data_IF_923827802872
#
_entry.id   IF_923827802872
#
_cell.length_a   1.000
_cell.length_b   1.000
_cell.length_c   1.000
_cell.angle_alpha   90.00
_cell.angle_beta   90.00
_cell.angle_gamma   90.00
#
_symmetry.space_group_name_H-M   'P 1'
#
loop_
_entity.id
_entity.type
_entity.pdbx_description
1 polymer ?
#
# COMPACT_ATOMS: atom_id res chain seq x y z
N UNK A 1 3.42 15.79 -12.48
CA UNK A 1 3.11 17.12 -12.35
C UNK A 1 2.98 17.64 -10.98
N UNK A 2 3.80 18.53 -10.01
CA UNK A 2 3.43 18.77 -8.83
C UNK A 2 2.15 19.49 -8.69
N UNK A 3 1.10 19.65 -7.67
CA UNK A 3 0.18 20.35 -7.54
C UNK A 3 0.04 20.71 -5.96
N UNK A 4 -0.88 21.72 -5.93
CA UNK A 4 -1.05 22.44 -4.32
C UNK A 4 -1.80 21.31 -3.71
N UNK A 5 -2.57 20.23 -4.58
CA UNK A 5 -3.10 19.47 -3.77
C UNK A 5 -2.66 18.47 -3.26
N UNK A 6 -1.35 18.10 -3.94
CA UNK A 6 -0.15 17.10 -3.07
C UNK A 6 -0.15 17.24 -1.70
N UNK A 7 -0.72 18.91 -0.89
CA UNK A 7 -0.48 18.71 0.28
C UNK A 7 -1.56 18.44 0.79
N UNK A 8 -2.75 17.36 0.35
CA UNK A 8 -3.61 17.19 1.20
C UNK A 8 -3.07 15.31 1.60
N UNK A 9 -2.98 14.33 0.72
CA UNK A 9 -2.42 13.17 0.92
C UNK A 9 -1.31 13.47 1.33
N UNK A 10 -0.35 14.32 1.74
CA UNK A 10 0.95 14.50 2.63
C UNK A 10 0.21 15.26 4.36
N UNK A 11 -0.40 15.94 4.11
CA UNK A 11 -1.42 15.82 5.50
C UNK A 11 -1.71 14.71 6.05
N UNK A 12 -2.70 14.07 5.21
CA UNK A 12 -2.94 12.65 5.80
C UNK A 12 -2.06 11.50 6.00
N UNK A 13 -1.06 11.47 5.20
CA UNK A 13 0.05 10.76 5.68
C UNK A 13 0.82 11.04 6.84
N UNK A 14 0.57 12.61 7.26
CA UNK A 14 1.35 12.92 8.87
C UNK A 14 0.36 12.67 9.89
N UNK A 15 -1.00 12.63 9.99
CA UNK A 15 -1.61 12.44 10.58
C UNK A 15 -1.91 10.82 11.02
N UNK A 16 -1.63 10.10 9.82
CA UNK A 16 -1.53 8.61 9.81
C UNK A 16 0.06 8.55 10.97
N UNK A 17 1.13 8.84 10.77
CA UNK A 17 1.97 8.71 11.63
C UNK A 17 1.62 9.25 13.07
N UNK A 18 1.21 10.46 12.97
CA UNK A 18 0.76 10.98 14.47
C UNK A 18 -0.26 10.44 15.04
N UNK A 19 -1.26 9.29 14.69
CA UNK A 19 -2.22 8.67 14.55
C UNK A 19 -1.48 7.09 15.47
N UNK A 20 -0.76 6.58 14.50
CA UNK A 20 -0.02 5.36 14.84
C UNK A 20 0.70 5.31 16.52
N UNK A 21 1.57 6.72 16.31
CA UNK A 21 2.43 7.32 17.54
C UNK A 21 1.76 7.51 19.07
N UNK A 22 0.13 8.03 18.56
CA UNK A 22 -0.82 8.77 19.21
C UNK A 22 -1.46 7.12 20.10
N UNK A 23 -1.90 5.85 19.50
CA UNK A 23 -2.43 5.12 20.12
C UNK A 23 -1.80 4.47 20.82
N UNK A 24 0.02 4.69 20.81
CA UNK A 24 1.26 3.19 21.57
C UNK A 24 0.66 4.88 23.18
N UNK A 25 0.95 5.76 22.95
CA UNK A 25 0.85 6.78 24.32
C UNK A 25 -0.67 6.30 24.76
N UNK A 26 -1.47 6.48 24.08
CA UNK A 26 -3.06 6.29 24.86
C UNK A 26 -3.29 4.99 25.61
N UNK A 27 -2.53 4.00 24.54
CA UNK A 27 -2.97 2.63 25.46
C UNK A 27 -3.08 2.24 26.85
N UNK A 28 -2.29 2.84 27.30
CA UNK A 28 -2.19 2.54 29.17
C UNK A 28 -2.96 3.18 29.94
N UNK A 29 -3.91 4.77 29.14
CA UNK A 29 -4.58 5.50 30.04
C UNK A 29 -6.36 5.33 29.41
N UNK A 30 -6.32 4.69 27.55
CA UNK A 30 -7.68 4.49 27.92
C UNK A 30 -8.24 3.11 27.87
N UNK A 31 -9.49 2.76 28.25
CA UNK A 31 -10.30 1.34 28.25
C UNK A 31 -10.27 1.08 27.32
N UNK A 32 -10.35 -0.44 27.13
CA UNK A 32 -10.22 -1.36 25.69
C UNK A 32 -10.98 -1.00 25.29
N UNK A 33 -12.13 -1.00 25.14
CA UNK A 33 -12.86 -0.97 24.50
C UNK A 33 -12.80 0.27 23.12
N UNK A 34 -12.64 1.56 24.11
CA UNK A 34 -11.87 2.83 23.28
C UNK A 34 -10.92 2.46 21.97
N UNK A 35 -9.79 1.44 22.95
CA UNK A 35 -8.69 1.14 21.93
C UNK A 35 -8.81 0.22 20.74
N UNK A 36 -9.64 -0.59 21.27
CA UNK A 36 -10.29 -1.48 19.89
C UNK A 36 -11.17 -0.52 18.74
N UNK A 37 -11.92 0.42 19.10
CA UNK A 37 -12.86 1.12 17.96
C UNK A 37 -11.02 2.25 17.33
N UNK A 38 -10.41 2.64 17.82
CA UNK A 38 -9.07 3.28 17.44
C UNK A 38 -8.20 2.84 16.91
N UNK A 39 -8.15 1.07 17.28
CA UNK A 39 -7.00 -0.15 16.13
C UNK A 39 -7.98 -0.54 15.38
N UNK A 40 -9.28 -0.63 14.79
CA UNK A 40 -9.95 -0.75 14.15
C UNK A 40 -9.86 0.02 12.87
N UNK A 41 -9.85 1.52 13.13
CA UNK A 41 -9.59 2.86 12.54
C UNK A 41 -8.48 2.88 12.09
N UNK A 42 -7.35 2.34 13.04
CA UNK A 42 -5.88 2.58 12.45
C UNK A 42 -5.85 1.39 11.23
N UNK A 43 -6.57 -0.03 11.15
CA UNK A 43 -6.45 -1.23 10.58
C UNK A 43 -7.12 -0.21 8.98
N UNK A 44 -8.12 0.97 9.21
CA UNK A 44 -8.75 1.34 7.85
C UNK A 44 -7.84 2.37 7.27
N UNK A 45 -6.94 3.00 8.16
CA UNK A 45 -6.08 4.22 7.52
C UNK A 45 -5.24 3.34 7.06
N UNK A 46 -4.54 2.14 7.29
CA UNK A 46 -3.08 1.75 6.54
C UNK A 46 -3.69 1.06 5.57
N UNK A 47 -5.04 0.66 5.39
CA UNK A 47 -5.57 0.27 3.81
C UNK A 47 -6.09 1.74 3.22
N UNK A 48 -6.42 2.56 3.54
CA UNK A 48 -6.48 4.16 2.61
C UNK A 48 -5.16 4.78 2.55
N UNK A 49 -4.48 4.30 3.37
CA UNK A 49 -2.40 4.97 2.89
C UNK A 49 -2.04 4.47 2.16
N UNK A 50 -2.14 2.44 2.07
CA UNK A 50 -1.26 1.64 1.06
C UNK A 50 -2.26 2.02 -0.18
N UNK A 51 -3.69 2.02 -0.37
CA UNK A 51 -4.10 2.58 -1.90
C UNK A 51 -4.75 3.67 -1.80
N UNK A 52 -4.09 4.77 -1.58
CA UNK A 52 -4.60 6.16 -1.53
C UNK A 52 -3.02 6.75 -1.50
N UNK A 53 -2.36 7.14 -0.08
CA UNK A 53 -1.61 8.62 0.10
C UNK A 53 -0.34 7.71 -0.33
N UNK A 54 0.19 6.62 -0.32
CA UNK A 54 1.44 5.78 -0.48
C UNK A 54 1.45 5.73 -1.81
N UNK A 55 0.12 4.73 -2.41
CA UNK A 55 -0.18 4.84 -3.87
C UNK A 55 0.12 5.84 -4.78
N UNK A 56 -0.32 7.26 -4.46
CA UNK A 56 -0.24 8.06 -5.19
C UNK A 56 1.16 8.79 -5.10
N UNK A 57 1.57 8.53 -4.07
CA UNK A 57 3.10 9.21 -3.87
C UNK A 57 4.34 8.26 -4.40
N UNK A 58 3.89 7.25 -4.88
CA UNK A 58 4.89 6.28 -5.51
C UNK A 58 4.79 6.69 -6.82
N UNK A 59 4.09 7.08 -7.28
CA UNK A 59 3.79 7.43 -9.35
C UNK A 59 3.84 8.88 -9.44
N UNK A 60 3.33 9.73 -8.26
CA UNK A 60 3.77 10.85 -8.84
C UNK A 60 4.07 11.72 -6.90
N UNK A 61 5.62 11.86 -6.87
CA UNK A 61 6.10 12.29 -5.33
C UNK A 61 5.46 13.63 -5.26
N UNK A 62 5.14 14.17 -4.18
CA UNK A 62 4.39 15.10 -3.22
C UNK A 62 5.38 16.32 -3.32
N UNK A 63 6.63 15.95 -3.36
CA UNK A 63 7.29 17.30 -3.16
C UNK A 63 7.77 17.68 -4.31
N UNK A 64 8.86 18.40 -4.90
CA UNK A 64 9.50 19.24 -6.00
C UNK A 64 10.92 18.76 -5.81
N UNK A 65 11.55 18.62 -4.78
CA UNK A 65 12.84 18.47 -3.88
C UNK A 65 12.67 16.50 -3.53
N UNK A 66 14.29 15.99 -4.00
CA UNK A 66 14.60 14.63 -3.65
C UNK A 66 14.34 14.47 -2.20
N UNK A 67 14.83 15.42 -1.74
CA UNK A 67 15.19 15.55 0.26
C UNK A 67 13.81 15.09 0.81
N UNK A 68 12.69 16.25 0.82
CA UNK A 68 11.57 16.04 1.11
C UNK A 68 10.79 14.33 1.02
N UNK A 69 10.95 14.14 -0.05
CA UNK A 69 10.25 13.11 -0.93
C UNK A 69 10.39 11.73 0.41
N UNK A 70 11.77 11.83 -0.10
CA UNK A 70 12.53 10.83 0.93
C UNK A 70 12.26 10.62 2.45
N UNK A 71 12.58 11.99 3.09
CA UNK A 71 12.08 11.82 4.34
C UNK A 71 10.30 12.00 4.58
N UNK A 72 9.68 11.92 3.57
CA UNK A 72 7.96 11.41 3.89
C UNK A 72 8.06 10.20 3.29
N UNK A 73 8.90 9.30 2.09
CA UNK A 73 8.51 7.84 2.50
C UNK A 73 9.18 7.06 3.94
N UNK A 74 10.15 7.57 4.53
CA UNK A 74 10.43 6.99 5.70
C UNK A 74 9.48 6.77 6.71
N UNK A 75 8.15 8.37 6.73
CA UNK A 75 7.21 9.14 7.11
C UNK A 75 6.34 7.96 7.43
N UNK A 76 6.13 7.54 5.85
CA UNK A 76 4.96 6.16 5.51
C UNK A 76 5.33 5.30 5.85
N UNK A 77 6.71 5.20 5.88
CA UNK A 77 7.42 3.65 6.36
C UNK A 77 7.39 2.91 7.95
N UNK A 78 7.36 4.40 8.25
CA UNK A 78 7.37 4.50 10.16
C UNK A 78 5.53 4.19 10.17
N UNK A 79 4.80 4.97 9.82
CA UNK A 79 3.36 4.51 9.83
C UNK A 79 3.02 3.26 9.55
N UNK A 80 2.90 2.93 8.26
CA UNK A 80 2.49 1.45 7.71
C UNK A 80 3.06 0.53 8.33
N UNK A 81 4.47 0.94 8.49
CA UNK A 81 5.40 -0.30 8.99
C UNK A 81 5.48 -1.40 7.93
N UNK A 82 5.80 -0.98 6.53
CA UNK A 82 6.45 -1.13 5.49
C UNK A 82 7.42 -0.16 5.09
N UNK A 83 8.33 -0.82 3.93
CA UNK A 83 9.47 0.07 3.04
C UNK A 83 8.44 0.84 2.20
N UNK A 84 8.19 1.98 2.18
CA UNK A 84 7.76 2.58 0.68
C UNK A 84 8.39 2.62 -0.50
N UNK A 85 9.70 2.26 -0.24
CA UNK A 85 10.46 2.38 -1.71
C UNK A 85 10.35 0.93 -1.70
N UNK A 86 10.28 -0.25 -1.33
CA UNK A 86 10.14 -1.48 -1.60
C UNK A 86 8.50 -1.77 -1.96
N UNK A 87 7.48 -1.22 -1.58
CA UNK A 87 6.30 -1.05 -1.82
C UNK A 87 5.88 -0.37 -3.22
N UNK A 88 7.01 0.91 -3.99
CA UNK A 88 7.28 1.20 -5.22
C UNK A 88 7.63 0.28 -6.10
N UNK A 89 8.42 -0.77 -5.69
CA UNK A 89 9.27 -1.87 -6.28
C UNK A 89 8.24 -3.09 -6.73
N UNK A 90 7.22 -3.04 -5.77
CA UNK A 90 6.17 -4.23 -5.71
C UNK A 90 5.08 -3.70 -7.18
N UNK A 91 4.62 -1.97 -6.25
CA UNK A 91 3.53 -2.00 -7.31
C UNK A 91 4.06 -1.48 -8.54
N UNK A 92 5.09 -0.93 -9.35
CA UNK A 92 5.78 -0.97 -10.38
C UNK A 92 5.91 -2.55 -11.05
N UNK A 93 6.19 -3.54 -10.82
CA UNK A 93 6.06 -4.88 -10.97
C UNK A 93 4.26 -5.18 -11.03
N UNK A 94 3.65 -4.96 -10.18
CA UNK A 94 2.53 -5.28 -10.70
C UNK A 94 1.99 -4.25 -11.54
N UNK A 95 1.90 -3.04 -12.05
CA UNK A 95 1.45 -2.13 -13.18
C UNK A 95 2.38 -2.66 -14.38
N UNK A 96 3.41 -3.77 -14.36
CA UNK A 96 3.90 -4.42 -15.23
C UNK A 96 3.44 -5.83 -15.64
N UNK A 97 2.95 -6.49 -14.52
CA UNK A 97 2.20 -7.96 -15.32
C UNK A 97 0.56 -7.32 -15.32
N UNK A 98 0.16 -6.68 -14.67
CA UNK A 98 -1.37 -6.19 -14.42
C UNK A 98 -2.20 -7.17 -13.92
N UNK A 99 -1.63 -8.05 -13.13
CA UNK A 99 -2.40 -9.27 -12.65
C UNK A 99 -2.62 -10.29 -13.83
N UNK A 100 -1.64 -10.50 -14.45
CA UNK A 100 -1.52 -11.41 -15.59
C UNK A 100 -1.65 -13.17 -14.98
N UNK A 101 -1.97 -13.82 -15.83
CA UNK A 101 -2.18 -15.75 -15.82
C UNK A 101 -1.04 -15.92 -15.58
N UNK A 102 -0.54 -17.37 -14.57
CA UNK A 102 0.28 -17.75 -14.76
C UNK A 102 1.62 -18.52 -16.08
N UNK A 103 2.28 -18.15 -16.20
CA UNK A 103 3.09 -18.47 -17.57
C UNK A 103 3.07 -19.98 -17.71
N UNK A 104 4.14 -20.51 -18.68
CA UNK A 104 4.58 -22.14 -18.85
C UNK A 104 4.91 -22.35 -17.47
N UNK A 105 6.09 -21.72 -16.87
CA UNK A 105 6.31 -22.38 -15.56
C UNK A 105 5.23 -22.33 -14.26
N UNK A 106 4.20 -21.77 -14.33
CA UNK A 106 3.32 -21.29 -13.24
C UNK A 106 3.51 -20.31 -12.36
N UNK A 107 4.08 -19.45 -12.88
CA UNK A 107 4.60 -18.26 -12.51
C UNK A 107 3.88 -16.62 -13.05
N UNK A 108 3.98 -15.81 -12.46
CA UNK A 108 3.15 -14.13 -13.00
C UNK A 108 4.47 -13.49 -13.29
N UNK A 109 4.15 -12.27 -13.99
CA UNK A 109 5.04 -10.81 -13.69
C UNK A 109 4.62 -10.25 -12.76
N UNK A 110 3.31 -10.11 -12.51
CA UNK A 110 2.90 -9.43 -11.35
C UNK A 110 2.59 -10.09 -10.28
N UNK A 111 3.70 -9.88 -9.04
CA UNK A 111 3.51 -10.61 -7.92
C UNK A 111 2.39 -10.32 -6.90
N UNK A 112 1.71 -10.08 -7.31
CA UNK A 112 0.27 -9.28 -6.17
C UNK A 112 -0.84 -10.03 -7.24
N UNK A 113 -0.71 -10.58 -8.51
CA UNK A 113 -1.67 -11.24 -9.26
C UNK A 113 -2.34 -12.31 -8.63
N UNK A 114 -3.78 -11.78 -8.57
CA UNK A 114 -4.80 -12.70 -8.10
C UNK A 114 -4.80 -14.31 -8.77
N UNK A 115 -4.30 -14.91 -9.96
CA UNK A 115 -4.22 -15.67 -10.23
C UNK A 115 -2.49 -16.13 -10.30
N UNK A 116 -1.62 -15.94 -9.52
CA UNK A 116 -0.38 -16.50 -9.22
C UNK A 116 -0.58 -17.40 -8.32
N UNK A 117 -1.39 -17.83 -7.90
CA UNK A 117 -1.40 -19.32 -6.85
C UNK A 117 -3.15 -19.78 -7.13
N UNK A 118 -3.94 -19.24 -8.44
CA UNK A 118 -4.92 -19.57 -8.76
C UNK A 118 -4.62 -21.34 -9.45
N UNK A 119 -5.69 -21.90 -9.74
CA UNK A 119 -5.74 -23.00 -10.79
C UNK A 119 -6.50 -22.87 -11.90
N UNK A 120 -5.94 -23.65 -12.90
CA UNK A 120 -7.03 -23.35 -14.16
C UNK A 120 -7.12 -22.20 -15.05
N UNK A 121 -6.21 -21.35 -14.73
CA UNK A 121 -6.82 -20.09 -15.25
C UNK A 121 -7.81 -19.11 -14.19
N UNK A 122 -8.48 -19.92 -13.18
CA UNK A 122 -9.40 -18.71 -12.13
C UNK A 122 -7.86 -17.91 -11.38
N UNK A 123 -8.51 -17.34 -10.61
CA UNK A 123 -8.29 -16.33 -9.89
C UNK A 123 -8.27 -17.77 -8.38
N UNK A 124 -7.09 -17.11 -7.60
CA UNK A 124 -7.29 -17.69 -6.03
C UNK A 124 -8.75 -17.16 -5.15
N UNK A 125 -8.88 -17.99 -4.85
CA UNK A 125 -10.26 -17.51 -3.74
C UNK A 125 -9.96 -16.65 -2.90
N UNK A 126 -10.74 -15.45 -2.39
CA UNK A 126 -10.46 -14.14 -2.24
C UNK A 126 -9.72 -14.03 -0.78
N UNK A 127 -10.29 -15.14 0.13
CA UNK A 127 -9.74 -15.49 1.62
C UNK A 127 -8.62 -15.91 1.48
N UNK A 128 -8.02 -16.63 0.86
CA UNK A 128 -6.67 -17.05 0.61
C UNK A 128 -5.35 -15.95 0.54
N UNK A 129 -6.38 -15.39 -0.67
CA UNK A 129 -5.25 -14.09 -1.19
C UNK A 129 -5.13 -13.51 -0.08
N UNK A 130 -6.43 -12.58 0.51
CA UNK A 130 -6.78 -11.67 1.29
C UNK A 130 -5.59 -12.23 2.43
N UNK A 131 -5.41 -13.21 3.19
CA UNK A 131 -4.97 -13.42 4.81
C UNK A 131 -3.75 -14.37 4.56
N UNK A 132 -3.05 -14.89 3.35
CA UNK A 132 -2.06 -15.20 2.65
C UNK A 132 -0.50 -14.02 2.08
N UNK A 133 -1.48 -13.31 1.15
CA UNK A 133 -0.56 -12.26 0.43
C UNK A 133 0.56 -11.58 1.45
N UNK A 134 0.12 -10.92 2.69
CA UNK A 134 1.46 -10.60 3.29
C UNK A 134 2.29 -11.37 3.27
N UNK A 135 2.20 -12.54 3.38
CA UNK A 135 3.48 -13.63 3.80
C UNK A 135 3.78 -14.47 2.59
N UNK A 136 3.81 -13.58 1.70
CA UNK A 136 4.21 -14.07 0.02
C UNK A 136 5.27 -13.46 -0.36
N UNK A 137 5.29 -12.22 -0.09
CA UNK A 137 6.50 -11.38 -0.32
C UNK A 137 8.05 -11.62 -0.05
N UNK A 138 8.58 -11.59 -1.51
CA UNK A 138 10.20 -11.86 -1.47
C UNK A 138 10.94 -10.79 -1.38
N UNK A 139 11.25 -10.26 0.00
CA UNK A 139 12.46 -9.21 -0.28
C UNK A 139 13.81 -9.57 -0.79
N UNK A 140 14.28 -10.51 -1.23
CA UNK A 140 15.57 -10.78 -2.22
C UNK A 140 15.05 -10.81 -3.78
N UNK A 141 13.85 -11.11 -4.06
CA UNK A 141 13.52 -10.46 -5.36
C UNK A 141 13.25 -8.53 -5.07
N UNK A 142 12.81 -8.37 -4.34
CA UNK A 142 12.37 -6.59 -4.63
C UNK A 142 13.64 -6.00 -4.21
N UNK A 143 14.68 -6.73 -3.61
CA UNK A 143 16.05 -6.06 -4.00
C UNK A 143 16.68 -6.21 -5.11
N UNK A 144 16.44 -6.99 -5.41
CA UNK A 144 16.84 -7.47 -7.01
C UNK A 144 16.39 -6.25 -8.26
N UNK A 145 15.08 -6.33 -7.83
CA UNK A 145 14.13 -5.04 -9.08
C UNK A 145 14.80 -4.00 -8.57
N UNK A 146 15.17 -3.30 -7.21
CA UNK A 146 15.13 -2.31 -7.48
C UNK A 146 16.93 -1.76 -7.53
N UNK A 147 17.69 -3.12 -7.24
CA UNK A 147 18.91 -2.46 -7.45
C UNK A 147 19.56 -2.64 -9.34
N UNK A 148 18.39 -3.04 -9.90
CA UNK A 148 18.19 -2.66 -11.77
C UNK A 148 17.84 -1.61 -12.29
N UNK A 149 17.40 -0.58 -11.13
CA UNK A 149 17.15 1.01 -11.24
C UNK A 149 18.46 1.97 -11.60
N UNK A 150 19.45 1.00 -10.43
CA UNK A 150 20.63 1.76 -10.94
C UNK A 150 20.83 3.21 -9.86
N UNK A 151 20.30 3.06 -8.94
CA UNK A 151 20.31 4.67 -8.11
C UNK A 151 19.86 3.96 -6.62
N UNK A 152 19.80 5.03 -5.88
CA UNK A 152 19.88 5.22 -4.12
C UNK A 152 18.98 4.33 -3.49
N UNK A 153 17.90 3.42 -4.51
CA UNK A 153 16.58 2.95 -4.23
C UNK A 153 16.80 1.72 -2.81
N UNK A 154 17.70 1.26 -3.25
CA UNK A 154 18.39 -0.18 -2.23
C UNK A 154 18.29 0.20 -0.64
N UNK A 155 19.49 1.32 -0.77
CA UNK A 155 20.01 1.87 0.31
C UNK A 155 18.61 2.28 1.06
N UNK A 156 17.97 3.40 0.42
CA UNK A 156 16.36 4.23 0.97
C UNK A 156 15.50 3.07 1.47
N UNK A 157 15.52 2.36 0.65
CA UNK A 157 14.55 1.16 1.21
C UNK A 157 14.72 0.10 2.55
N UNK A 158 16.51 -0.27 2.76
CA UNK A 158 16.95 -0.82 3.70
C UNK A 158 16.89 0.14 4.83
N UNK A 159 17.02 1.16 4.45
CA UNK A 159 16.87 2.83 5.76
C UNK A 159 15.74 2.91 6.35
N UNK A 160 14.58 2.91 5.17
CA UNK A 160 12.83 2.71 5.73
C UNK A 160 12.64 1.15 6.45
N UNK A 161 12.72 0.17 5.99
CA UNK A 161 12.67 -1.20 6.84
C UNK A 161 13.35 -0.77 7.99
N UNK A 162 14.77 -0.33 8.41
CA UNK A 162 15.70 -0.25 9.35
C UNK A 162 14.94 0.74 10.42
N UNK A 163 14.63 1.95 9.77
CA UNK A 163 13.36 3.03 10.46
C UNK A 163 12.27 2.74 11.18
N UNK A 164 11.37 1.46 10.60
CA UNK A 164 9.96 1.17 11.64
C UNK A 164 10.30 0.34 12.20
N UNK A 165 11.20 -0.81 11.83
CA UNK A 165 12.15 -2.10 12.64
C UNK A 165 12.76 -1.17 14.09
N UNK A 166 12.94 -0.12 13.94
CA UNK A 166 13.59 0.55 15.18
C UNK A 166 12.36 0.87 16.04
N UNK A 167 11.76 1.70 14.79
CA UNK A 167 10.36 2.25 15.86
C UNK A 167 9.56 1.57 16.53
N UNK A 168 9.20 0.20 16.10
CA UNK A 168 8.74 -1.07 16.89
C UNK A 168 8.92 -1.38 17.37
N UNK A 169 10.91 -1.62 17.77
CA UNK A 169 11.07 -2.25 18.71
C UNK A 169 11.94 -1.30 19.77
N UNK A 170 11.79 0.05 19.79
CA UNK A 170 11.80 1.07 20.93
C UNK A 170 10.28 0.84 21.48
N UNK A 171 9.39 0.63 20.49
CA UNK A 171 7.72 0.71 21.47
C UNK A 171 7.90 -0.16 22.10
N UNK A 172 8.42 -1.47 21.35
CA UNK A 172 8.13 -2.97 22.54
C UNK A 172 8.83 -3.24 23.51
N UNK A 173 10.24 -2.23 23.77
CA UNK A 173 10.86 -2.31 25.15
C UNK A 173 10.44 -1.36 26.06
N UNK A 174 9.71 -0.40 25.77
CA UNK A 174 8.65 0.49 26.45
C UNK A 174 7.08 -0.33 26.88
N UNK A 175 6.83 -1.13 25.98
CA UNK A 175 5.35 -1.84 26.12
C UNK A 175 4.75 -3.07 25.04
N UNK A 176 5.84 -4.00 25.62
CA UNK A 176 5.53 -4.81 24.38
C UNK A 176 4.10 -5.75 24.41
N UNK A 177 3.32 -5.38 25.84
CA UNK A 177 1.68 -6.01 25.59
C UNK A 177 1.46 -5.25 24.50
N UNK A 178 1.41 -3.52 24.27
CA UNK A 178 0.83 -2.89 23.39
C UNK A 178 1.14 -3.24 21.69
N UNK A 179 2.71 -3.36 21.93
CA UNK A 179 2.92 -4.12 20.20
C UNK A 179 2.44 -5.51 20.16
N UNK A 180 2.49 -6.86 20.85
CA UNK A 180 1.69 -7.81 20.90
C UNK A 180 0.61 -8.24 21.03
N UNK A 181 -0.30 -7.41 21.60
CA UNK A 181 -1.62 -8.26 21.69
C UNK A 181 -2.46 -7.23 21.01
N UNK A 182 -2.00 -5.53 20.77
CA UNK A 182 -2.88 -4.57 20.30
C UNK A 182 -2.72 -4.28 19.01
N UNK A 183 -0.71 -3.76 18.47
CA UNK A 183 -0.78 -3.30 17.31
C UNK A 183 -0.66 -4.40 16.36
N UNK A 184 0.09 -5.10 16.29
CA UNK A 184 0.46 -6.45 15.67
C UNK A 184 -1.39 -7.09 14.67
N UNK A 185 -2.13 -7.43 15.95
CA UNK A 185 -3.73 -7.74 15.28
C UNK A 185 -3.87 -6.27 14.39
N UNK A 186 -4.37 -5.30 14.54
CA UNK A 186 -4.93 -4.35 13.80
C UNK A 186 -4.41 -3.99 12.86
N UNK A 187 -2.72 -3.86 13.26
CA UNK A 187 -2.09 -4.16 11.32
C UNK A 187 -2.42 -4.73 10.66
N UNK A 188 -2.00 -6.17 10.85
CA UNK A 188 -2.55 -7.10 10.40
C UNK A 188 -3.70 -7.23 9.60
N UNK A 189 -4.64 -6.61 9.89
CA UNK A 189 -5.69 -6.69 10.03
C UNK A 189 -6.03 -5.43 8.55
N UNK A 190 -5.19 -4.44 8.81
CA UNK A 190 -5.02 -3.26 8.13
C UNK A 190 -4.56 -3.63 6.67
N UNK A 191 -3.44 -4.69 6.48
CA UNK A 191 -2.71 -5.17 5.54
C UNK A 191 -3.85 -6.40 4.50
N UNK A 192 -4.65 -6.82 6.03
CA UNK A 192 -5.81 -7.43 4.82
C UNK A 192 -6.73 -6.94 3.88
N UNK A 193 -7.29 -6.15 4.95
CA UNK A 193 -8.39 -4.73 4.09
C UNK A 193 -7.63 -4.38 2.51
N UNK A 194 -6.24 -4.17 2.68
CA UNK A 194 -5.11 -3.85 1.49
C UNK A 194 -5.80 -4.84 0.40
N UNK A 195 -5.48 -5.71 0.79
CA UNK A 195 -5.24 -7.45 -0.26
C UNK A 195 -6.90 -7.36 -0.35
N UNK A 196 -7.90 -7.25 -0.11
CA UNK A 196 -9.05 -7.27 -0.56
C UNK A 196 -9.62 -6.29 -1.30
N UNK A 197 -8.82 -4.84 -0.88
CA UNK A 197 -9.33 -4.37 -2.28
C UNK A 197 -7.97 -4.44 -3.18
N UNK A 198 -7.13 -4.74 -3.21
CA UNK A 198 -6.38 -5.60 -4.21
C UNK A 198 -7.00 -6.38 -5.21
N UNK A 199 -7.62 -7.54 -4.56
CA UNK A 199 -8.15 -8.44 -5.30
C UNK A 199 -9.93 -8.10 -5.86
N UNK A 200 -10.12 -6.88 -5.45
CA UNK A 200 -11.64 -6.79 -6.39
C UNK A 200 -11.47 -5.93 -7.25
N UNK A 201 -10.17 -4.85 -7.12
CA UNK A 201 -9.73 -4.34 -7.97
C UNK A 201 -9.29 -5.38 -9.39
N UNK A 202 -9.30 -6.49 -9.47
CA UNK A 202 -8.67 -7.03 -10.47
C UNK A 202 -9.93 -8.54 -10.85
N UNK A 203 -10.54 -8.43 -9.72
CA UNK A 203 -11.55 -9.76 -9.89
C UNK A 203 -12.59 -9.21 -10.88
N UNK A 204 -12.48 -10.06 -11.97
CA UNK A 204 -13.62 -9.89 -13.17
C UNK A 204 -12.88 -8.99 -14.19
N UNK A 205 -11.61 -8.09 -13.96
CA UNK A 205 -10.99 -7.65 -14.95
C UNK A 205 -10.12 -8.55 -15.65
N UNK A 206 -9.81 -8.33 -17.35
CA UNK A 206 -9.18 -9.13 -18.00
C UNK A 206 -7.20 -8.58 -18.12
N UNK A 207 -6.70 -9.71 -18.06
CA UNK A 207 -5.26 -8.93 -17.99
C UNK A 207 -4.77 -8.69 -19.06
N UNK A 208 -5.05 -9.43 -20.00
CA UNK A 208 -4.69 -9.28 -21.47
C UNK A 208 -5.15 -8.22 -22.51
N UNK A 209 -6.12 -7.52 -21.87
CA UNK A 209 -6.66 -6.28 -22.47
C UNK A 209 -6.22 -4.94 -21.95
N UNK A 210 -5.76 -4.21 -22.03
CA UNK A 210 -4.77 -3.01 -22.03
C UNK A 210 -6.15 -1.67 -20.80
N UNK A 211 -7.06 -1.69 -21.87
CA UNK A 211 -8.59 -0.66 -21.14
C UNK A 211 -9.38 -1.63 -19.98
N UNK A 212 -9.08 -3.05 -19.70
CA UNK A 212 -9.69 -3.55 -18.84
C UNK A 212 -9.04 -4.26 -17.84
N UNK A 213 -7.59 -3.98 -17.51
CA UNK A 213 -6.35 -4.33 -16.62
C UNK A 213 -6.91 -4.10 -15.02
N UNK A 214 -8.08 -3.61 -15.21
CA UNK A 214 -9.05 -3.65 -13.66
C UNK A 214 -10.10 -3.45 -13.78
N UNK A 215 -10.89 -3.06 -12.38
CA UNK A 215 -11.98 -3.05 -12.36
C UNK A 215 -12.32 -1.31 -11.13
N UNK A 216 -13.11 -0.86 -11.92
CA UNK A 216 -13.30 0.97 -11.75
C UNK A 216 -14.28 0.74 -10.44
N UNK A 217 -14.12 1.67 -9.26
CA UNK A 217 -15.09 2.02 -8.53
C UNK A 217 -15.09 3.92 -8.26
N UNK A 218 -16.61 3.92 -9.11
CA UNK A 218 -16.53 5.30 -9.38
C UNK A 218 -17.41 6.12 -8.11
N UNK A 219 -17.53 5.57 -6.80
CA UNK A 219 -18.30 5.81 -5.80
C UNK A 219 -17.62 7.31 -5.11
N UNK A 220 -18.76 8.23 -5.24
CA UNK A 220 -17.92 9.12 -4.65
C UNK A 220 -17.34 9.65 -3.09
N UNK A 221 -17.89 8.80 -2.06
CA UNK A 221 -17.29 8.59 -0.66
C UNK A 221 -15.84 7.67 -1.28
N UNK A 222 -16.14 6.63 -1.57
CA UNK A 222 -15.00 6.21 -1.92
C UNK A 222 -13.51 7.18 -2.72
N UNK A 223 -13.95 7.69 -3.42
CA UNK A 223 -12.38 8.09 -4.42
C UNK A 223 -12.21 9.62 -3.58
N UNK A 224 -13.25 10.01 -2.79
CA UNK A 224 -12.45 11.02 -1.86
C UNK A 224 -11.60 10.43 -0.82
N UNK A 225 -12.23 9.43 -0.33
CA UNK A 225 -11.21 8.81 0.99
C UNK A 225 -10.12 8.18 0.70
N UNK A 226 -9.62 7.55 -0.95
CA UNK A 226 -8.78 6.51 -1.58
C UNK A 226 -8.01 7.76 -2.64
N UNK A 227 -8.73 9.25 -2.73
CA UNK A 227 -7.65 10.09 -3.65
C UNK A 227 -7.78 9.44 -5.13
N UNK A 228 -9.00 9.00 -5.57
CA UNK A 228 -9.70 8.75 -6.79
C UNK A 228 -8.83 7.39 -7.27
N UNK A 229 -8.43 6.77 -6.51
CA UNK A 229 -7.69 6.15 -6.76
C UNK A 229 -8.47 4.53 -7.10
N UNK A 230 -10.33 5.01 -6.92
CA UNK A 230 -11.22 3.77 -7.99
C UNK A 230 -11.29 3.90 -8.99
N UNK A 231 -10.55 5.26 -9.67
CA UNK A 231 -10.45 5.00 -11.34
C UNK A 231 -9.54 3.98 -11.74
N UNK A 232 -9.08 2.93 -11.28
CA UNK A 232 -8.11 1.64 -11.26
C UNK A 232 -7.82 1.33 -12.23
N UNK A 233 -8.83 0.89 -13.29
CA UNK A 233 -8.65 0.71 -14.61
C UNK A 233 -7.90 1.18 -15.26
N UNK A 234 -8.70 3.24 -15.18
CA UNK A 234 -8.24 4.33 -16.04
C UNK A 234 -6.74 4.41 -15.43
N UNK A 235 -6.55 4.39 -14.36
CA UNK A 235 -5.25 4.27 -13.49
C UNK A 235 -4.00 3.41 -14.08
N UNK A 236 -4.23 2.10 -13.80
CA UNK A 236 -3.79 0.90 -15.04
C UNK A 236 -3.12 1.29 -16.14
N UNK A 237 -3.89 2.21 -17.10
CA UNK A 237 -4.05 2.48 -18.51
C UNK A 237 -3.14 3.84 -18.79
N UNK A 238 -3.09 4.46 -17.63
CA UNK A 238 -2.18 5.73 -17.47
C UNK A 238 -1.75 5.94 -15.93
N UNK A 239 -1.07 5.25 -15.41
CA UNK A 239 -0.19 5.51 -14.09
C UNK A 239 -0.12 7.09 -13.32
N UNK A 240 0.67 7.67 -14.17
CA UNK A 240 1.45 9.16 -14.15
C UNK A 240 -0.39 10.63 -14.41
N UNK A 241 -1.34 9.94 -14.55
CA UNK A 241 -2.49 10.60 -14.08
C UNK A 241 -2.31 10.88 -12.93
N UNK A 242 -2.22 12.05 -12.51
CA UNK A 242 -2.17 12.80 -11.20
C UNK A 242 -4.09 12.66 -10.71
N UNK A 243 -4.33 12.08 -9.34
CA UNK A 243 -5.48 12.21 -9.25
C UNK A 243 -6.62 13.00 -8.92
N UNK A 244 -6.54 13.82 -9.01
CA UNK A 244 -7.39 15.35 -9.22
C UNK A 244 -7.94 15.45 -10.13
N UNK A 245 -7.15 14.42 -11.57
CA UNK A 245 -7.42 14.95 -12.79
C UNK A 245 -8.21 13.40 -13.41
N UNK A 246 -8.78 11.87 -12.59
CA UNK A 246 -8.56 10.89 -13.42
C UNK A 246 -10.31 10.98 -13.56
N UNK A 247 -11.30 11.62 -13.09
CA UNK A 247 -12.66 12.08 -13.40
C UNK A 247 -12.75 12.86 -14.54
N UNK A 248 -11.66 13.29 -15.04
CA UNK A 248 -11.87 14.20 -16.20
C UNK A 248 -10.85 13.34 -17.63
N UNK A 249 -9.84 12.51 -16.91
CA UNK A 249 -9.58 11.29 -17.79
C UNK A 249 -10.36 10.65 -18.36
N UNK A 250 -11.29 10.02 -17.66
CA UNK A 250 -12.01 9.28 -17.88
C UNK A 250 -13.46 9.64 -18.98
N UNK A 251 -13.72 10.73 -19.12
CA UNK A 251 -14.42 11.50 -19.86
C UNK A 251 -13.83 11.19 -21.27
#
# INVERSE_FOLDING_TARGET
>A
MHTRWDAVPAAAGLFHLTYFLGLFFLYPHAPLWVMLILGFIYSLMVNANINGVGHNFIHNPFFRSKLPNRLFGITQSIACCFSQTMYDAVHMQHHKGNSDRQDENGDTVDWLSIYRHGHDGEPEGPWKYVFLSFFRDDVGAIRKELRKRGNDDVFWGNLELAAFATALFVMFLFNWRYVIFYFLPFWYLGHCFSYLNGYYRHYGANPDKPIAWGVSSYGKIYNWLFFYNGYHAEHHFRPKVHWTKMETFRR
#
